data_IF_396055505129
#
_entry.id   IF_396055505129
#
_cell.length_a   1.000
_cell.length_b   1.000
_cell.length_c   1.000
_cell.angle_alpha   90.00
_cell.angle_beta   90.00
_cell.angle_gamma   90.00
#
_symmetry.space_group_name_H-M   'P 1'
#
loop_
_entity.id
_entity.type
_entity.pdbx_description
1 polymer ?
#
# COMPACT_ATOMS: atom_id res chain seq x y z
N UNK A 1 20.30 -17.55 17.91
CA UNK A 1 19.28 -16.58 18.36
C UNK A 1 18.01 -16.84 17.07
N UNK A 2 16.87 -16.59 17.17
CA UNK A 2 16.32 -16.65 16.56
C UNK A 2 16.01 -15.45 15.75
N UNK A 3 16.45 -15.70 14.16
CA UNK A 3 16.14 -14.62 13.50
C UNK A 3 15.02 -13.65 13.44
N UNK A 4 14.86 -12.36 13.66
CA UNK A 4 13.68 -11.64 13.93
C UNK A 4 13.51 -11.77 12.19
N UNK A 5 11.92 -11.59 12.38
CA UNK A 5 10.77 -11.88 11.34
C UNK A 5 10.65 -10.49 10.52
N UNK A 6 10.91 -10.63 9.19
CA UNK A 6 10.51 -9.19 8.66
C UNK A 6 9.06 -9.24 8.09
N UNK A 7 8.73 -7.89 8.45
CA UNK A 7 7.34 -7.72 8.33
C UNK A 7 6.21 -8.66 9.37
N UNK A 8 6.32 -7.74 10.79
CA UNK A 8 5.76 -9.38 11.66
C UNK A 8 4.44 -8.70 11.59
N UNK A 9 3.17 -7.68 11.12
CA UNK A 9 2.26 -8.02 10.85
C UNK A 9 2.09 -7.43 9.68
N UNK A 10 2.66 -8.00 8.73
CA UNK A 10 2.16 -7.91 7.14
C UNK A 10 0.88 -8.34 6.79
N UNK A 11 0.34 -9.90 7.27
CA UNK A 11 -0.90 -10.11 7.00
C UNK A 11 -1.81 -9.49 7.77
N UNK A 12 -3.11 -9.03 7.24
CA UNK A 12 -3.94 -8.25 7.88
C UNK A 12 -3.92 -7.18 7.80
N UNK A 13 -2.57 -6.88 6.92
CA UNK A 13 -2.30 -5.01 7.13
C UNK A 13 -3.25 -4.81 6.08
N UNK A 14 -3.27 -3.26 5.98
CA UNK A 14 -4.52 -2.33 5.31
C UNK A 14 -3.56 -1.17 4.34
N UNK A 15 -4.13 -1.01 3.08
CA UNK A 15 -2.98 -0.26 2.35
C UNK A 15 -4.23 0.84 1.69
N UNK A 16 -3.73 2.15 1.28
CA UNK A 16 -4.75 2.75 0.27
C UNK A 16 -3.41 2.88 -0.56
N UNK A 17 -3.32 2.71 -2.06
CA UNK A 17 -2.65 2.74 -3.18
C UNK A 17 -2.65 4.91 -3.59
N UNK A 18 -2.31 5.23 -3.83
CA UNK A 18 -2.12 6.55 -4.53
C UNK A 18 -3.02 6.49 -5.63
N UNK A 19 -2.82 5.90 -6.85
CA UNK A 19 -2.85 5.31 -7.94
C UNK A 19 -3.78 3.98 -8.26
N UNK A 20 -5.21 4.64 -8.74
CA UNK A 20 -6.14 3.31 -9.29
C UNK A 20 -5.39 2.14 -9.58
N UNK A 21 -5.29 0.94 -8.94
CA UNK A 21 -4.86 -0.05 -8.96
C UNK A 21 -6.14 -1.06 -10.31
N UNK A 22 -6.20 -1.61 -10.81
CA UNK A 22 -7.45 -2.43 -11.47
C UNK A 22 -8.84 -1.20 -10.99
N UNK A 23 -8.84 0.14 -11.04
CA UNK A 23 -9.98 0.75 -10.50
C UNK A 23 -10.16 1.29 -8.86
N UNK A 24 -9.05 -0.11 -8.25
CA UNK A 24 -9.65 0.18 -6.76
C UNK A 24 -8.17 1.23 -6.26
N UNK A 25 -8.36 1.40 -4.94
CA UNK A 25 -7.24 2.01 -4.22
C UNK A 25 -7.16 1.35 -2.94
N UNK A 26 -8.35 0.80 -2.46
CA UNK A 26 -8.26 0.26 -1.15
C UNK A 26 -7.64 -1.89 -0.66
N UNK A 27 -6.73 -1.73 -0.53
CA UNK A 27 -6.23 -3.04 -0.41
C UNK A 27 -6.02 -3.50 0.78
N UNK A 28 -6.16 -4.73 1.01
CA UNK A 28 -5.74 -5.73 2.47
C UNK A 28 -4.80 -6.84 2.13
N UNK A 29 -3.63 -7.04 2.81
CA UNK A 29 -2.77 -8.09 2.68
C UNK A 29 -3.64 -9.12 3.12
N UNK A 30 -3.38 -10.22 2.66
CA UNK A 30 -4.36 -11.79 2.75
C UNK A 30 -3.36 -12.78 3.35
N UNK A 31 -2.25 -12.56 2.39
CA UNK A 31 -0.93 -13.59 2.22
C UNK A 31 0.03 -12.94 2.27
N UNK A 32 1.16 -13.89 2.66
CA UNK A 32 2.80 -13.44 2.06
C UNK A 32 3.71 -14.79 1.99
N UNK A 33 4.64 -14.88 1.20
CA UNK A 33 5.71 -15.28 -0.13
C UNK A 33 6.77 -15.02 0.77
N UNK A 34 8.02 -15.89 1.08
CA UNK A 34 9.24 -15.69 1.06
C UNK A 34 9.62 -16.14 -0.14
N UNK A 35 10.88 -15.31 -0.96
CA UNK A 35 11.33 -16.18 -1.94
C UNK A 35 12.77 -15.18 -1.56
N UNK A 36 13.85 -16.15 -1.07
CA UNK A 36 15.03 -15.86 -0.66
C UNK A 36 15.18 -14.64 0.24
N UNK A 37 15.49 -13.81 0.12
CA UNK A 37 15.54 -12.48 0.95
C UNK A 37 14.24 -11.70 0.64
N UNK A 38 13.60 -11.97 -0.39
CA UNK A 38 12.07 -11.06 -0.15
C UNK A 38 11.04 -11.77 -0.33
N UNK A 39 10.05 -11.00 0.46
CA UNK A 39 9.09 -10.84 0.93
C UNK A 39 7.93 -10.16 -0.37
N UNK A 40 7.15 -11.00 -0.56
CA UNK A 40 5.47 -10.86 -1.05
C UNK A 40 4.62 -10.66 -0.56
N UNK A 41 3.89 -10.06 -0.97
CA UNK A 41 2.73 -9.63 -0.19
C UNK A 41 1.36 -9.91 -0.89
N UNK A 42 0.27 -10.71 -0.88
CA UNK A 42 -1.01 -11.26 -1.54
C UNK A 42 -1.56 -10.08 -1.25
N UNK A 43 -2.46 -8.71 -2.08
CA UNK A 43 -3.20 -7.68 -1.82
C UNK A 43 -4.60 -8.26 -2.54
N UNK A 44 -5.37 -7.81 -1.85
CA UNK A 44 -7.13 -8.08 -2.59
C UNK A 44 -7.83 -6.62 -2.21
N UNK A 45 -8.43 -6.24 -3.09
CA UNK A 45 -9.60 -5.14 -3.60
C UNK A 45 -10.27 -5.42 -1.98
N UNK A 46 -10.33 -4.13 -1.08
CA UNK A 46 -11.51 -4.01 0.18
C UNK A 46 -13.05 -4.60 -0.47
N UNK A 47 -13.22 -3.74 -1.81
CA UNK A 47 -14.41 -3.78 -2.10
C UNK A 47 -14.80 -4.92 -3.57
N UNK A 48 -13.76 -5.79 -3.71
CA UNK A 48 -13.56 -6.42 -4.79
C UNK A 48 -12.70 -7.80 -4.49
N UNK A 49 -13.55 -8.92 -3.91
CA UNK A 49 -12.60 -9.90 -3.84
C UNK A 49 -11.50 -10.67 -5.00
N UNK A 50 -12.33 -10.40 -5.70
CA UNK A 50 -11.66 -11.02 -7.39
C UNK A 50 -10.39 -10.08 -7.86
N UNK A 51 -10.30 -8.81 -7.60
CA UNK A 51 -9.37 -8.19 -7.47
C UNK A 51 -8.14 -8.53 -6.48
N UNK A 52 -7.18 -9.29 -7.39
CA UNK A 52 -5.69 -9.74 -6.34
C UNK A 52 -4.70 -9.90 -7.53
N UNK A 53 -3.65 -9.37 -6.25
CA UNK A 53 -1.66 -9.56 -7.00
C UNK A 53 -1.45 -9.56 -5.88
N UNK A 54 0.17 -9.80 -6.75
CA UNK A 54 1.25 -10.16 -5.60
C UNK A 54 2.01 -8.87 -5.72
N UNK A 55 2.77 -8.07 -4.60
CA UNK A 55 3.65 -7.43 -4.76
C UNK A 55 4.64 -7.41 -3.84
N UNK A 56 6.28 -6.76 -4.01
CA UNK A 56 7.21 -6.59 -2.97
C UNK A 56 6.76 -6.15 -2.41
N UNK A 57 6.75 -6.50 -0.66
CA UNK A 57 6.80 -6.11 0.51
C UNK A 57 7.47 -4.64 0.38
N UNK A 58 8.38 -4.48 0.47
CA UNK A 58 8.92 -3.17 -0.14
C UNK A 58 8.81 -2.26 -0.38
N UNK A 59 7.42 -2.32 -1.03
CA UNK A 59 7.02 -1.34 -2.00
C UNK A 59 6.19 -0.76 -1.07
N UNK A 60 5.30 -1.83 -0.33
CA UNK A 60 4.82 -0.73 0.94
C UNK A 60 5.10 0.14 1.63
N UNK A 61 6.73 0.17 1.48
CA UNK A 61 7.17 1.21 2.62
C UNK A 61 7.73 2.54 1.41
N UNK A 62 7.30 2.60 0.16
CA UNK A 62 6.96 3.64 -0.45
C UNK A 62 5.96 4.44 -0.75
N UNK A 63 6.00 5.86 0.31
CA UNK A 63 4.21 6.50 0.07
C UNK A 63 3.87 7.19 -0.57
N UNK A 64 5.21 7.49 -1.91
CA UNK A 64 4.35 7.31 -2.73
C UNK A 64 3.98 7.13 -3.81
N UNK A 65 3.38 5.79 -3.34
CA UNK A 65 2.69 4.11 -4.08
C UNK A 65 1.49 3.97 -2.91
N UNK A 66 2.09 3.91 -1.67
CA UNK A 66 1.39 3.22 -0.89
C UNK A 66 1.43 3.99 0.76
N UNK A 67 0.17 4.22 1.18
CA UNK A 67 -0.76 4.71 2.37
C UNK A 67 -0.77 3.43 3.46
N UNK A 68 0.13 3.51 4.46
CA UNK A 68 -0.79 2.70 5.50
C UNK A 68 -2.14 2.92 6.55
N UNK A 69 -2.65 1.88 5.97
CA UNK A 69 -4.25 2.18 6.59
C UNK A 69 -5.22 2.30 5.63
N UNK A 70 -6.57 2.81 6.35
CA UNK A 70 -7.54 3.30 5.21
C UNK A 70 -7.53 5.30 5.35
N UNK A 71 -7.77 5.29 4.07
CA UNK A 71 -7.59 6.92 3.89
C UNK A 71 -9.52 6.98 3.25
N UNK A 72 -10.00 8.16 3.89
CA UNK A 72 -11.07 8.86 3.04
C UNK A 72 -10.95 9.38 1.75
N UNK A 73 -11.67 9.98 1.21
CA UNK A 73 -12.02 10.52 0.04
C UNK A 73 -11.29 12.05 -0.07
N UNK A 74 -11.84 12.28 1.64
CA UNK A 74 -11.20 13.76 1.73
C UNK A 74 -10.21 13.90 2.28
N UNK A 75 -9.28 12.96 3.28
CA UNK A 75 -7.74 12.74 3.24
C UNK A 75 -7.66 12.81 1.97
N UNK A 76 -7.53 12.19 0.78
CA UNK A 76 -6.79 11.57 -0.31
C UNK A 76 -6.72 13.43 -1.23
N UNK A 77 -8.28 13.77 -0.67
CA UNK A 77 -8.44 15.55 -1.73
C UNK A 77 -7.04 16.48 -1.01
N UNK A 78 -7.17 16.22 0.48
CA UNK A 78 -5.99 17.24 1.52
C UNK A 78 -4.80 16.58 0.61
N UNK A 79 -4.62 15.64 0.40
CA UNK A 79 -2.92 15.21 0.15
C UNK A 79 -2.92 16.07 -1.27
N UNK A 80 -3.61 15.17 -2.06
CA UNK A 80 -3.10 15.73 -3.38
C UNK A 80 -3.59 17.44 -3.51
N UNK A 81 -4.20 18.04 -2.75
CA UNK A 81 -4.29 19.55 -2.98
C UNK A 81 -2.89 20.19 -2.44
N UNK A 82 -2.48 19.68 -0.95
CA UNK A 82 -1.25 19.80 -0.59
C UNK A 82 0.37 19.98 -1.57
N UNK A 83 0.12 18.27 -2.19
CA UNK A 83 1.05 17.81 -2.90
C UNK A 83 1.06 19.35 -4.11
N UNK A 84 0.07 19.82 -4.67
CA UNK A 84 -0.39 20.92 -5.67
C UNK A 84 0.77 21.92 -5.77
N UNK A 85 -0.11 22.44 -4.14
CA UNK A 85 0.31 23.57 -4.03
C UNK A 85 2.08 23.49 -3.24
N UNK A 86 2.92 22.04 -3.18
CA UNK A 86 4.20 22.38 -3.02
C UNK A 86 4.97 22.30 -3.95
N UNK A 87 3.89 22.36 -5.27
CA UNK A 87 5.26 22.55 -6.38
C UNK A 87 4.80 23.20 -6.86
N UNK A 88 3.95 24.27 -6.70
CA UNK A 88 3.94 25.66 -6.79
C UNK A 88 4.85 26.56 -6.14
N UNK A 89 5.08 26.32 -5.52
CA UNK A 89 5.99 26.97 -4.23
C UNK A 89 7.44 27.16 -4.58
N UNK A 90 7.78 26.00 -5.37
CA UNK A 90 9.56 25.60 -5.94
C UNK A 90 9.51 26.38 -7.48
N UNK A 91 8.16 27.46 -7.97
CA UNK A 91 8.74 28.38 -9.06
C UNK A 91 8.96 29.64 -8.60
#
# INVERSE_FOLDING_TARGET
>A
MPKKQKFPYLVGSKWTSRQKTWGWRHFQVVNRKNQGDLVFAEMVASCDPNVRFWLNAKQLKNPSLWQAGWQSLEEMKEEEEEELNEMEVIQ
#
